data_IF_053321824288
#
_entry.id   IF_053321824288
#
_cell.length_a   1.000
_cell.length_b   1.000
_cell.length_c   1.000
_cell.angle_alpha   90.00
_cell.angle_beta   90.00
_cell.angle_gamma   90.00
#
_symmetry.space_group_name_H-M   'P 1'
#
loop_
_entity.id
_entity.type
_entity.pdbx_description
1 polymer ?
#
# COMPACT_ATOMS: atom_id res chain seq x y z
N UNK A 1 12.78 -12.70 3.82
CA UNK A 1 11.97 -11.66 4.66
C UNK A 1 10.79 -11.46 4.14
N UNK A 2 10.45 -11.32 2.55
CA UNK A 2 9.41 -11.21 1.75
C UNK A 2 8.48 -12.81 1.62
N UNK A 3 9.61 -14.30 1.92
CA UNK A 3 8.52 -15.43 1.86
C UNK A 3 7.97 -15.25 3.76
N UNK A 4 8.74 -15.07 4.46
CA UNK A 4 8.20 -15.37 5.72
C UNK A 4 6.81 -13.93 5.95
N UNK A 5 6.71 -12.60 5.44
CA UNK A 5 5.72 -12.31 5.40
C UNK A 5 4.46 -13.27 4.80
N UNK A 6 5.07 -13.57 3.79
CA UNK A 6 3.53 -14.43 2.97
C UNK A 6 3.04 -15.64 3.89
N UNK A 7 4.26 -15.96 4.59
CA UNK A 7 3.62 -17.16 5.46
C UNK A 7 3.04 -16.69 6.60
N UNK A 8 3.20 -15.51 6.99
CA UNK A 8 2.50 -14.96 8.24
C UNK A 8 1.36 -14.25 7.69
N UNK A 9 0.63 -13.64 6.29
CA UNK A 9 -0.42 -13.37 6.03
C UNK A 9 -1.17 -14.71 5.91
N UNK A 10 -0.71 -16.01 5.21
CA UNK A 10 -1.26 -17.30 5.25
C UNK A 10 -1.96 -17.82 6.53
N UNK A 11 -1.03 -17.60 7.78
CA UNK A 11 -1.64 -18.07 8.63
C UNK A 11 -2.13 -17.62 9.68
N UNK A 12 -2.21 -15.84 9.78
CA UNK A 12 -3.32 -14.92 10.05
C UNK A 12 -4.25 -15.04 9.64
N UNK A 13 -4.37 -15.66 7.84
CA UNK A 13 -5.87 -15.75 7.50
C UNK A 13 -6.40 -16.80 8.47
N UNK A 14 -5.78 -18.43 8.21
CA UNK A 14 -5.79 -19.78 8.85
C UNK A 14 -6.67 -19.24 10.24
N UNK A 15 -5.75 -18.14 11.40
CA UNK A 15 -6.48 -18.13 12.43
C UNK A 15 -7.63 -17.16 12.79
N UNK A 16 -7.79 -16.46 11.39
CA UNK A 16 -9.30 -15.85 11.48
C UNK A 16 -9.72 -16.67 10.30
N UNK A 17 -9.82 -17.58 10.06
CA UNK A 17 -10.38 -18.49 9.39
C UNK A 17 -11.75 -19.36 10.04
N UNK A 18 -11.44 -19.51 11.30
CA UNK A 18 -13.42 -20.02 12.19
C UNK A 18 -14.59 -19.15 10.67
N UNK A 19 -14.92 -20.68 10.74
CA UNK A 19 -16.88 -20.49 10.10
C UNK A 19 -17.11 -19.69 11.08
N UNK A 20 -17.70 -18.51 11.12
CA UNK A 20 -18.48 -17.82 11.47
C UNK A 20 -19.44 -18.28 12.20
N UNK A 21 -19.27 -18.00 13.58
CA UNK A 21 -20.64 -18.98 14.68
C UNK A 21 -21.75 -18.69 14.09
N UNK A 22 -23.21 -19.31 13.94
CA UNK A 22 -24.43 -19.24 13.95
C UNK A 22 -24.88 -18.26 14.96
N UNK A 23 -24.50 -17.57 15.73
CA UNK A 23 -24.40 -16.41 16.51
C UNK A 23 -23.13 -16.05 17.12
N UNK A 24 -22.48 -14.63 17.62
CA UNK A 24 -21.63 -14.04 18.18
C UNK A 24 -21.58 -14.66 19.28
N UNK A 25 -20.59 -15.01 19.92
CA UNK A 25 -20.19 -15.97 21.30
C UNK A 25 -18.98 -15.41 21.42
N UNK A 26 -18.78 -14.86 22.88
CA UNK A 26 -17.74 -14.47 23.49
C UNK A 26 -16.94 -15.68 24.42
N UNK A 27 -15.81 -15.84 24.38
CA UNK A 27 -14.62 -15.96 25.03
C UNK A 27 -13.54 -15.63 25.85
N UNK A 28 -13.09 -16.34 27.30
CA UNK A 28 -12.41 -15.84 27.77
C UNK A 28 -10.96 -16.54 27.04
N UNK A 29 -9.95 -15.79 26.97
CA UNK A 29 -8.88 -16.57 26.87
C UNK A 29 -7.85 -15.44 27.46
N UNK A 30 -7.37 -16.29 28.60
CA UNK A 30 -6.04 -15.67 29.04
C UNK A 30 -6.59 -13.95 30.14
N UNK A 31 -7.72 -13.86 30.82
CA UNK A 31 -8.56 -12.66 31.16
C UNK A 31 -8.93 -11.64 29.84
N UNK A 32 -9.05 -12.09 28.70
CA UNK A 32 -9.58 -11.25 28.02
C UNK A 32 -10.71 -11.75 27.54
N UNK A 33 -11.62 -10.83 27.73
CA UNK A 33 -13.54 -11.19 26.81
C UNK A 33 -13.43 -10.73 25.34
N UNK A 34 -13.04 -11.92 24.14
CA UNK A 34 -13.09 -12.20 22.51
C UNK A 34 -13.83 -12.59 22.49
N UNK A 35 -14.64 -11.93 21.04
CA UNK A 35 -14.62 -12.65 20.05
C UNK A 35 -14.44 -14.00 19.77
N UNK A 36 -14.96 -15.69 19.45
CA UNK A 36 -14.96 -16.42 19.04
C UNK A 36 -14.39 -16.73 18.41
N UNK A 37 -14.46 -15.70 17.11
CA UNK A 37 -13.17 -16.17 15.86
C UNK A 37 -12.28 -15.94 15.89
N UNK A 38 -11.73 -14.85 17.06
CA UNK A 38 -10.69 -14.39 17.51
C UNK A 38 -9.92 -15.24 18.46
N UNK A 39 -10.64 -16.19 19.30
CA UNK A 39 -9.80 -16.94 20.22
C UNK A 39 -8.70 -17.55 19.61
N UNK A 40 -8.65 -18.37 18.63
CA UNK A 40 -7.59 -18.80 17.78
C UNK A 40 -6.15 -18.13 18.17
N UNK A 41 -6.26 -16.59 17.50
CA UNK A 41 -5.34 -15.40 16.83
C UNK A 41 -4.97 -15.37 18.43
N UNK A 42 -5.70 -15.06 19.95
CA UNK A 42 -5.29 -14.78 20.44
C UNK A 42 -4.57 -15.74 21.15
N UNK A 43 -4.81 -16.95 21.19
CA UNK A 43 -4.14 -17.91 21.71
C UNK A 43 -2.85 -17.85 20.94
N UNK A 44 -2.60 -18.49 19.66
CA UNK A 44 -1.33 -18.58 19.25
C UNK A 44 -0.46 -17.14 19.52
N UNK A 45 -1.15 -15.52 19.53
CA UNK A 45 -0.15 -14.73 20.09
C UNK A 45 0.56 -14.79 21.89
N UNK A 46 -0.44 -15.40 22.72
CA UNK A 46 -0.12 -15.60 23.79
C UNK A 46 1.50 -16.95 24.03
N UNK A 47 1.32 -17.65 22.88
CA UNK A 47 1.92 -18.63 22.99
C UNK A 47 3.07 -17.97 22.03
N UNK A 48 3.43 -17.32 21.32
CA UNK A 48 4.75 -17.21 20.36
C UNK A 48 5.39 -16.04 21.23
N UNK A 49 4.31 -15.02 21.28
CA UNK A 49 4.57 -13.81 22.12
C UNK A 49 4.41 -13.40 23.62
N UNK A 50 4.66 -14.17 24.43
CA UNK A 50 3.63 -14.39 26.43
C UNK A 50 4.53 -13.16 26.63
N UNK A 51 5.73 -12.69 26.51
CA UNK A 51 6.04 -10.86 26.70
C UNK A 51 4.56 -9.90 26.42
N UNK A 52 3.57 -10.58 24.99
CA UNK A 52 3.04 -9.35 25.24
C UNK A 52 2.03 -9.03 25.86
N UNK A 53 1.73 -9.60 26.85
CA UNK A 53 0.83 -8.82 28.12
C UNK A 53 1.76 -8.74 29.48
N UNK A 54 2.63 -9.31 29.50
CA UNK A 54 3.60 -9.33 30.73
C UNK A 54 2.99 -7.99 31.60
N UNK A 55 3.22 -6.68 31.36
CA UNK A 55 3.46 -5.39 31.44
C UNK A 55 1.96 -4.29 31.54
N UNK A 56 0.78 -5.34 31.02
CA UNK A 56 -0.19 -4.46 31.09
C UNK A 56 -1.46 -4.03 32.15
N UNK A 57 -1.56 -2.85 32.20
CA UNK A 57 -1.52 -2.25 33.89
C UNK A 57 -2.87 -2.44 33.81
N UNK A 58 -3.70 -2.41 33.10
CA UNK A 58 -5.50 -2.50 33.86
C UNK A 58 -5.71 -3.63 34.21
N UNK A 59 -6.45 -4.29 35.40
CA UNK A 59 -7.05 -5.56 35.34
C UNK A 59 -8.61 -5.42 35.16
N UNK A 60 -9.21 -4.15 34.44
CA UNK A 60 -10.98 -4.05 33.77
C UNK A 60 -11.01 -4.95 32.46
N UNK A 61 -11.96 -5.94 32.77
CA UNK A 61 -11.92 -6.48 31.76
C UNK A 61 -11.95 -6.01 30.07
N UNK A 62 -12.96 -4.73 30.04
CA UNK A 62 -13.19 -4.18 29.06
C UNK A 62 -12.18 -3.55 28.27
N UNK A 63 -11.28 -2.87 29.03
CA UNK A 63 -9.88 -1.84 28.88
C UNK A 63 -9.02 -2.90 28.56
N UNK A 64 -9.25 -4.19 28.97
CA UNK A 64 -8.42 -5.38 28.23
C UNK A 64 -8.71 -6.04 26.70
N UNK A 65 -10.15 -5.82 26.99
CA UNK A 65 -10.49 -6.45 25.61
C UNK A 65 -10.58 -5.21 24.21
N UNK A 66 -10.56 -3.76 24.67
CA UNK A 66 -10.72 -3.01 23.90
C UNK A 66 -9.12 -2.99 23.40
N UNK A 67 -8.22 -3.04 23.86
CA UNK A 67 -6.55 -2.86 23.38
C UNK A 67 -6.13 -4.30 22.53
N UNK A 68 -6.71 -4.99 23.22
CA UNK A 68 -6.53 -6.50 22.56
C UNK A 68 -6.94 -6.81 20.85
N UNK A 69 -8.50 -5.63 20.61
CA UNK A 69 -9.21 -5.35 19.38
C UNK A 69 -8.03 -4.39 18.72
N UNK A 70 -8.03 -3.26 19.58
CA UNK A 70 -6.53 -2.54 18.85
C UNK A 70 -5.06 -3.43 18.34
N UNK A 71 -4.56 -4.17 19.15
CA UNK A 71 -3.78 -5.58 18.74
C UNK A 71 -4.23 -6.39 17.24
N UNK A 72 -5.64 -6.58 17.12
CA UNK A 72 -6.06 -6.70 16.27
C UNK A 72 -5.92 -6.53 14.79
N UNK A 73 -6.50 -5.15 14.96
CA UNK A 73 -6.34 -3.78 13.96
C UNK A 73 -5.49 -3.95 13.55
N UNK A 74 -4.70 -3.89 14.37
CA UNK A 74 -2.53 -3.72 13.99
C UNK A 74 -2.15 -4.85 13.17
N UNK A 75 -2.67 -6.02 13.61
CA UNK A 75 -1.71 -7.67 12.73
C UNK A 75 -2.54 -7.17 11.16
N UNK A 76 -4.62 -6.95 11.74
CA UNK A 76 -4.68 -7.02 10.64
C UNK A 76 -4.26 -5.97 9.05
N UNK A 77 -3.94 -4.85 9.93
CA UNK A 77 -3.16 -3.67 8.56
C UNK A 77 -1.42 -4.44 8.43
N UNK A 78 -1.63 -5.32 8.75
CA UNK A 78 -0.01 -5.73 8.54
C UNK A 78 0.04 -7.00 7.55
N UNK A 79 -0.88 -8.18 8.38
CA UNK A 79 -1.00 -9.74 7.62
C UNK A 79 -2.07 -9.97 6.63
N UNK A 80 -3.60 -9.04 7.66
CA UNK A 80 -4.53 -8.81 6.65
C UNK A 80 -4.70 -8.71 4.77
N UNK A 81 -4.57 -7.49 4.82
CA UNK A 81 -3.96 -6.54 3.87
C UNK A 81 -2.77 -7.10 3.29
N UNK A 82 -3.33 -7.72 1.39
CA UNK A 82 -1.67 -7.65 0.79
C UNK A 82 -1.27 -6.26 1.01
N UNK A 83 0.39 -6.13 1.02
CA UNK A 83 1.31 -5.18 0.22
C UNK A 83 0.73 -5.00 -1.26
N UNK A 84 0.66 -3.75 -1.83
CA UNK A 84 0.39 -2.28 -1.18
C UNK A 84 -0.73 -1.92 -1.13
N UNK A 85 -1.74 -2.75 -1.26
CA UNK A 85 -3.05 -2.25 -1.07
C UNK A 85 -3.72 -1.44 0.43
N UNK A 86 -2.66 -1.71 1.33
CA UNK A 86 -2.94 -1.48 2.60
C UNK A 86 -2.47 0.65 2.19
N UNK A 87 -3.69 1.80 2.51
CA UNK A 87 -3.22 3.05 2.81
C UNK A 87 -2.17 3.69 3.64
N UNK A 88 -2.45 4.92 3.33
CA UNK A 88 -1.26 5.34 4.23
C UNK A 88 -2.07 6.17 5.23
N UNK A 89 -3.67 6.14 5.50
CA UNK A 89 -4.18 6.36 6.89
C UNK A 89 -4.34 5.30 7.72
N UNK A 90 -4.29 3.60 7.20
CA UNK A 90 -4.36 2.45 7.92
C UNK A 90 -3.08 2.67 8.74
N UNK A 91 -1.78 2.86 7.81
CA UNK A 91 -0.64 2.61 8.22
C UNK A 91 -0.31 3.53 9.53
N UNK A 92 -0.83 5.03 9.49
CA UNK A 92 -0.65 5.83 10.79
C UNK A 92 -1.56 5.20 11.75
N UNK A 93 -2.77 4.95 11.19
CA UNK A 93 -3.89 4.51 12.32
C UNK A 93 -2.97 3.20 13.10
N UNK A 94 -2.37 2.00 12.33
CA UNK A 94 -1.60 1.11 12.92
C UNK A 94 -0.21 1.60 13.88
N UNK A 95 0.49 2.62 13.09
CA UNK A 95 1.49 3.13 14.48
C UNK A 95 0.56 3.64 15.32
N UNK A 96 -0.21 4.53 14.59
CA UNK A 96 -1.25 4.86 17.09
C UNK A 96 -1.61 3.80 17.91
N UNK A 97 -2.07 2.98 16.92
CA UNK A 97 -2.34 2.08 17.93
C UNK A 97 -1.25 1.08 18.06
N UNK A 98 0.07 1.24 17.88
CA UNK A 98 1.17 0.44 18.40
C UNK A 98 1.78 1.48 20.01
N UNK A 99 1.44 2.74 19.27
CA UNK A 99 2.11 3.75 20.63
C UNK A 99 0.91 3.29 21.84
N UNK A 100 -0.98 3.51 21.39
CA UNK A 100 -1.58 3.08 22.44
C UNK A 100 -1.11 1.77 23.49
N UNK A 101 -0.78 1.08 22.54
CA UNK A 101 -0.86 -0.69 23.18
C UNK A 101 0.37 -0.53 24.25
N UNK A 102 1.51 0.35 24.23
CA UNK A 102 2.97 0.41 24.62
C UNK A 102 2.47 1.37 25.44
N UNK A 103 1.71 2.33 25.84
CA UNK A 103 1.44 3.26 27.15
C UNK A 103 0.62 2.34 28.16
N UNK A 104 -0.45 1.39 27.32
CA UNK A 104 -1.49 0.09 28.31
C UNK A 104 -0.47 -0.24 28.77
N UNK A 105 0.87 -1.04 28.47
CA UNK A 105 2.09 -2.16 28.90
C UNK A 105 1.86 -3.30 28.31
N UNK A 106 1.29 -3.04 26.88
CA UNK A 106 1.23 -4.10 26.16
C UNK A 106 2.77 -4.10 25.29
N UNK A 107 3.48 -5.52 25.61
CA UNK A 107 4.69 -5.14 25.03
C UNK A 107 4.55 -5.54 22.97
N UNK A 108 4.63 -4.90 22.60
CA UNK A 108 4.05 -4.90 20.83
C UNK A 108 5.54 -4.37 20.11
N UNK A 109 6.98 -4.97 20.55
CA UNK A 109 7.97 -4.49 20.07
C UNK A 109 8.31 -5.10 18.36
N UNK A 110 7.68 -6.73 19.24
CA UNK A 110 7.86 -7.18 17.76
C UNK A 110 7.31 -7.48 16.13
N UNK A 111 6.22 -6.27 16.76
CA UNK A 111 4.86 -6.22 15.63
C UNK A 111 5.79 -4.88 14.91
N UNK A 112 6.70 -4.08 15.46
CA UNK A 112 7.41 -2.75 14.31
C UNK A 112 8.33 -2.69 13.18
N UNK A 113 8.97 -3.56 12.89
CA UNK A 113 9.37 -4.28 11.84
C UNK A 113 8.87 -4.76 11.18
N UNK A 114 7.84 -5.33 10.97
CA UNK A 114 6.90 -6.01 10.08
C UNK A 114 6.06 -4.52 9.42
N UNK A 115 5.14 -3.24 10.77
CA UNK A 115 4.99 -2.37 10.24
C UNK A 115 5.41 -1.71 9.08
N UNK A 116 6.81 -1.40 9.70
CA UNK A 116 7.88 -0.58 9.15
C UNK A 116 7.99 -1.45 7.42
N UNK A 117 8.01 -2.65 7.73
CA UNK A 117 8.61 -3.57 6.21
C UNK A 117 6.98 -2.72 4.76
N UNK A 118 5.80 -3.26 5.64
CA UNK A 118 4.57 -2.91 4.88
C UNK A 118 4.53 -1.31 4.08
N UNK A 119 5.19 -0.23 4.82
CA UNK A 119 5.29 1.05 4.77
C UNK A 119 6.32 1.21 3.76
N UNK A 120 7.58 0.44 3.74
CA UNK A 120 8.47 0.47 2.99
C UNK A 120 7.76 -0.06 1.49
N UNK A 121 7.59 -1.17 1.61
CA UNK A 121 6.74 -1.61 0.50
C UNK A 121 5.68 -1.35 -0.44
N UNK A 122 5.00 -0.18 0.32
CA UNK A 122 3.57 0.49 -0.74
C UNK A 122 4.69 1.93 -1.32
N UNK A 123 5.68 2.37 -0.15
CA UNK A 123 6.64 3.86 -0.53
C UNK A 123 7.49 3.06 -1.76
N UNK A 124 7.72 2.00 -1.98
CA UNK A 124 8.63 1.50 -3.28
C UNK A 124 7.89 1.35 -4.76
N UNK A 125 6.31 0.83 -4.07
CA UNK A 125 5.46 0.59 -5.58
C UNK A 125 4.75 1.83 -5.88
N UNK A 126 4.61 2.74 -4.77
CA UNK A 126 4.10 4.32 -5.53
C UNK A 126 5.50 4.98 -6.01
N UNK A 127 6.99 4.76 -5.84
CA UNK A 127 7.48 5.38 -6.34
C UNK A 127 7.59 5.02 -7.81
N UNK A 128 7.21 3.65 -8.37
CA UNK A 128 7.69 2.57 -9.51
C UNK A 128 6.04 2.78 -10.23
N UNK A 129 5.27 3.06 -9.61
CA UNK A 129 3.96 3.09 -10.44
C UNK A 129 4.05 5.18 -10.73
N UNK A 130 4.39 6.35 -10.56
CA UNK A 130 5.02 7.36 -10.52
C UNK A 130 5.72 7.44 -11.50
N UNK A 131 6.82 6.56 -11.51
CA UNK A 131 8.22 6.43 -12.87
C UNK A 131 7.46 5.80 -13.69
N UNK A 132 6.77 4.67 -13.33
CA UNK A 132 5.79 4.30 -15.01
C UNK A 132 4.88 5.57 -15.51
N UNK A 133 4.15 6.40 -15.01
CA UNK A 133 3.55 7.19 -15.47
C UNK A 133 3.95 8.49 -16.01
N UNK A 134 5.43 8.96 -15.64
CA UNK A 134 6.22 9.98 -16.05
C UNK A 134 6.90 9.17 -17.70
N UNK A 135 7.05 8.51 -17.82
CA UNK A 135 7.63 7.79 -18.86
C UNK A 135 6.18 7.33 -19.69
N UNK A 136 4.86 7.24 -19.43
CA UNK A 136 3.63 7.14 -20.36
C UNK A 136 3.69 8.66 -20.80
N UNK A 137 3.81 9.02 -20.10
CA UNK A 137 3.65 10.96 -20.43
C UNK A 137 4.60 11.33 -21.33
N UNK A 138 5.93 10.83 -21.82
CA UNK A 138 6.88 10.98 -22.28
C UNK A 138 6.82 10.89 -23.13
N UNK A 139 6.51 9.41 -23.40
CA UNK A 139 6.08 8.92 -24.77
C UNK A 139 5.03 9.73 -25.48
N UNK A 140 4.05 10.04 -24.60
CA UNK A 140 2.88 10.68 -25.54
C UNK A 140 3.25 11.78 -26.12
N UNK A 141 4.11 12.62 -25.34
CA UNK A 141 4.30 14.28 -25.72
C UNK A 141 5.41 13.92 -27.23
N UNK A 142 6.67 13.12 -27.28
CA UNK A 142 7.47 12.43 -28.20
C UNK A 142 6.45 12.07 -29.74
N UNK A 143 5.30 11.13 -29.22
CA UNK A 143 4.51 10.79 -30.02
C UNK A 143 3.57 12.54 -31.20
N UNK A 144 3.04 12.82 -30.19
CA UNK A 144 2.70 14.18 -30.37
C UNK A 144 2.96 15.14 -31.03
N UNK A 145 4.74 15.33 -30.93
CA UNK A 145 5.71 16.22 -31.37
C UNK A 145 5.63 15.46 -32.63
N UNK A 146 6.21 13.45 -32.94
CA UNK A 146 6.37 13.45 -34.64
C UNK A 146 5.29 13.77 -35.20
N UNK A 147 4.23 13.45 -34.72
CA UNK A 147 2.80 13.60 -36.06
C UNK A 147 2.30 15.17 -35.94
N UNK A 148 2.97 16.17 -35.33
CA UNK A 148 2.74 17.36 -35.50
C UNK A 148 3.90 17.96 -36.83
N UNK A 149 4.85 17.26 -36.59
CA UNK A 149 5.98 17.29 -37.45
C UNK A 149 5.83 16.81 -38.99
N UNK A 150 5.52 15.85 -38.98
CA UNK A 150 4.28 14.63 -40.03
C UNK A 150 3.90 16.07 -41.11
N UNK A 151 2.45 16.65 -39.96
CA UNK A 151 1.47 17.28 -40.47
C UNK A 151 2.33 18.52 -41.23
N UNK A 152 3.31 18.95 -40.26
CA UNK A 152 3.79 20.58 -41.11
C UNK A 152 4.64 20.07 -42.32
N UNK A 153 5.28 19.05 -42.08
CA UNK A 153 6.17 18.96 -43.51
C UNK A 153 5.06 18.54 -44.72
N UNK A 154 3.99 18.27 -44.31
CA UNK A 154 3.13 18.36 -45.68
C UNK A 154 2.69 19.84 -46.50
N UNK A 155 2.45 20.47 -45.43
CA UNK A 155 2.14 22.30 -46.14
C UNK A 155 3.36 22.72 -46.41
N UNK A 156 4.58 22.38 -46.91
CA UNK A 156 5.37 23.27 -47.03
C UNK A 156 6.04 22.54 -48.62
N UNK A 157 4.97 21.94 -49.05
CA UNK A 157 5.48 21.36 -49.91
C UNK A 157 5.16 22.08 -51.72
N UNK A 158 5.24 23.33 -51.45
CA UNK A 158 4.60 24.15 -52.90
C UNK A 158 6.37 24.82 -53.46
N UNK A 159 6.88 24.48 -53.72
CA UNK A 159 7.81 24.71 -54.95
C UNK A 159 7.46 26.05 -55.89
N UNK A 160 7.15 27.20 -55.55
CA UNK A 160 6.97 28.27 -56.80
C UNK A 160 7.75 28.43 -57.65
N UNK A 161 7.69 27.83 -58.73
CA UNK A 161 8.57 27.79 -60.14
C UNK A 161 9.22 28.94 -60.00
N UNK A 162 10.16 29.59 -60.22
CA UNK A 162 11.36 31.27 -60.47
C UNK A 162 10.41 31.32 -62.03
N UNK A 163 10.00 32.88 -61.89
CA UNK A 163 9.24 33.19 -62.86
C UNK A 163 10.64 33.33 -64.13
N UNK A 164 10.20 32.90 -65.67
CA UNK A 164 11.02 33.00 -66.37
C UNK A 164 11.01 34.33 -66.69
N UNK A 165 12.44 35.28 -66.50
CA UNK A 165 12.53 36.15 -67.48
C UNK A 165 12.63 36.14 -68.52
N UNK A 166 11.79 36.40 -69.58
CA UNK A 166 12.58 35.90 -71.20
C UNK A 166 12.40 37.57 -71.46
N UNK A 167 14.16 38.21 -71.46
CA UNK A 167 14.92 39.25 -72.02
C UNK A 167 14.30 39.52 -73.56
N UNK A 168 13.85 40.92 -73.88
CA UNK A 168 14.17 41.10 -74.76
C UNK A 168 15.10 41.67 -75.34
N UNK A 169 15.33 41.05 -76.28
CA UNK A 169 16.90 41.62 -76.92
C UNK A 169 16.21 43.03 -77.77
N UNK A 170 16.25 44.05 -76.87
CA UNK A 170 16.61 45.49 -77.76
C UNK A 170 18.62 45.58 -77.80
N UNK A 171 18.38 46.79 -79.32
CA UNK A 171 19.92 46.99 -79.04
C UNK A 171 20.48 46.48 -80.46
N UNK A 172 19.54 46.84 -81.97
CA UNK A 172 20.42 48.05 -82.65
C UNK A 172 21.09 48.17 -83.89
N UNK A 173 20.91 47.41 -84.99
CA UNK A 173 21.32 48.68 -86.26
C UNK A 173 20.10 48.43 -87.27
#
# INVERSE_FOLDING_TARGET
MQMQMMVNQQLFRLLMSNHPPEKPSKTNVNGFVLESSQANLAKWIFQTYPETTVNVQSQNPEVRTHYMNVLFGVMGTIYHKKTPYVSTAELSKASKGLSDLTKAGFNVEWLRPYLEMVSLERKKRNAYEARKAELKMEKAKSRKHSSFRLLLGRFFCVNPKPPIFIGQANDDL
#
